data_IF_059737919773
#
_entry.id   IF_059737919773
#
_cell.length_a   1.000
_cell.length_b   1.000
_cell.length_c   1.000
_cell.angle_alpha   90.00
_cell.angle_beta   90.00
_cell.angle_gamma   90.00
#
_symmetry.space_group_name_H-M   'P 1'
#
loop_
_entity.id
_entity.type
_entity.pdbx_description
1 polymer ?
#
# COMPACT_ATOMS: atom_id res chain seq x y z
N UNK A 1 34.70 12.66 -29.85
CA UNK A 1 34.03 12.71 -28.19
C UNK A 1 33.23 13.39 -27.83
N UNK A 2 32.91 14.44 -28.13
CA UNK A 2 31.47 15.47 -27.65
C UNK A 2 30.11 15.03 -28.07
N UNK A 3 30.17 14.60 -28.81
CA UNK A 3 28.56 13.40 -28.93
C UNK A 3 28.10 12.69 -28.36
N UNK A 4 29.28 11.93 -27.42
CA UNK A 4 29.08 11.09 -26.66
C UNK A 4 28.39 11.29 -25.21
N UNK A 5 28.85 12.40 -24.86
CA UNK A 5 28.62 12.87 -23.56
C UNK A 5 27.04 12.77 -23.18
N UNK A 6 26.35 13.90 -24.18
CA UNK A 6 24.95 14.30 -24.67
C UNK A 6 24.48 12.95 -24.35
N UNK A 7 24.47 12.24 -25.16
CA UNK A 7 23.93 11.02 -25.20
C UNK A 7 23.91 9.95 -24.33
N UNK A 8 24.79 10.14 -23.09
CA UNK A 8 25.47 9.22 -22.21
C UNK A 8 24.14 10.03 -20.86
N UNK A 9 24.01 11.46 -20.94
CA UNK A 9 22.91 12.34 -19.82
C UNK A 9 21.63 11.88 -20.26
N UNK A 10 21.17 11.87 -21.44
CA UNK A 10 19.75 11.59 -22.51
C UNK A 10 19.84 9.89 -21.56
N UNK A 11 20.73 8.85 -21.82
CA UNK A 11 19.94 7.97 -21.44
C UNK A 11 20.07 7.56 -20.26
N UNK A 12 20.55 7.92 -19.37
CA UNK A 12 21.09 8.30 -17.86
C UNK A 12 19.50 8.94 -17.29
N UNK A 13 18.78 10.14 -18.29
CA UNK A 13 18.03 10.84 -17.72
C UNK A 13 16.68 9.60 -18.13
N UNK A 14 16.52 9.24 -19.20
CA UNK A 14 15.33 8.19 -19.45
C UNK A 14 15.47 6.88 -18.62
N UNK A 15 16.67 6.17 -18.13
CA UNK A 15 16.68 5.06 -16.74
C UNK A 15 15.90 5.78 -15.73
N UNK A 16 16.84 6.93 -15.18
CA UNK A 16 16.16 7.34 -13.99
C UNK A 16 14.30 7.77 -14.40
N UNK A 17 13.88 8.14 -15.03
CA UNK A 17 12.72 8.38 -15.20
C UNK A 17 11.88 7.28 -15.42
N UNK A 18 12.44 6.10 -16.16
CA UNK A 18 11.82 5.10 -16.32
C UNK A 18 11.75 4.10 -14.65
N UNK A 19 12.97 4.39 -14.24
CA UNK A 19 13.08 3.89 -12.61
C UNK A 19 12.23 4.41 -11.61
N UNK A 20 11.59 5.55 -12.08
CA UNK A 20 11.03 6.60 -11.08
C UNK A 20 9.48 6.06 -11.09
N UNK A 21 8.90 6.17 -12.78
CA UNK A 21 7.81 5.59 -13.22
C UNK A 21 7.41 4.45 -12.89
N UNK A 22 8.65 3.18 -12.77
CA UNK A 22 8.34 2.00 -12.32
C UNK A 22 8.17 1.06 -11.17
N UNK A 23 8.59 2.11 -10.21
CA UNK A 23 8.31 2.28 -9.21
C UNK A 23 7.27 3.49 -8.07
N UNK A 24 6.00 3.70 -8.42
CA UNK A 24 5.28 4.24 -7.68
C UNK A 24 5.17 3.82 -6.02
N UNK A 25 5.50 2.55 -5.69
CA UNK A 25 5.55 1.87 -4.65
C UNK A 25 6.47 1.95 -3.41
N UNK A 26 7.33 2.06 -3.75
CA UNK A 26 9.05 1.90 -3.02
C UNK A 26 9.60 3.50 -2.75
N UNK A 27 8.90 4.05 -3.39
CA UNK A 27 9.83 5.67 -2.63
C UNK A 27 9.10 6.79 -1.50
N UNK A 28 7.65 6.18 -1.53
CA UNK A 28 6.56 6.83 -0.68
C UNK A 28 6.08 5.64 0.63
N UNK A 29 6.45 5.03 1.58
CA UNK A 29 5.86 4.52 2.22
C UNK A 29 4.17 4.46 2.48
N UNK A 30 3.55 3.13 2.18
CA UNK A 30 2.00 3.55 2.02
C UNK A 30 1.59 4.22 3.14
N UNK A 31 0.80 4.95 3.42
CA UNK A 31 0.13 5.72 4.52
C UNK A 31 -0.72 5.10 5.15
N UNK A 32 -0.90 5.36 6.50
CA UNK A 32 -1.91 4.58 7.20
C UNK A 32 -3.32 5.15 6.76
N UNK A 33 -4.14 5.75 6.54
CA UNK A 33 -5.01 6.16 5.81
C UNK A 33 -5.55 5.47 4.35
N UNK A 34 -4.10 5.58 3.24
CA UNK A 34 -4.52 4.88 2.24
C UNK A 34 -4.37 3.23 2.08
N UNK A 35 -3.88 2.58 3.47
CA UNK A 35 -3.62 1.07 3.76
C UNK A 35 -5.50 0.92 4.10
N UNK A 36 -5.83 1.78 4.93
CA UNK A 36 -7.44 1.69 5.24
C UNK A 36 -8.20 1.57 4.68
N UNK A 37 -8.01 2.91 3.73
CA UNK A 37 -9.18 2.67 2.82
C UNK A 37 -9.17 1.72 1.28
N UNK A 38 -7.63 1.29 1.23
CA UNK A 38 -7.93 0.23 0.61
C UNK A 38 -8.65 -1.07 0.75
N UNK A 39 -8.28 -1.34 2.12
CA UNK A 39 -8.63 -2.46 2.76
C UNK A 39 -10.32 -2.75 3.05
N UNK A 40 -10.45 -1.51 3.18
CA UNK A 40 -12.19 -0.73 3.42
C UNK A 40 -12.79 -1.48 2.14
N UNK A 41 -12.39 -0.76 1.08
CA UNK A 41 -12.94 -0.81 -0.21
C UNK A 41 -12.90 -2.51 -0.77
N UNK A 42 -12.32 -3.19 -0.60
CA UNK A 42 -11.93 -4.49 -0.71
C UNK A 42 -12.58 -5.73 0.36
N UNK A 43 -12.42 -5.44 1.28
CA UNK A 43 -13.37 -6.26 2.60
C UNK A 43 -14.83 -5.60 2.36
N UNK A 44 -15.42 -4.91 1.79
CA UNK A 44 -16.62 -4.21 1.88
C UNK A 44 -16.54 -3.25 3.06
N UNK A 45 -16.55 -3.08 3.82
CA UNK A 45 -16.15 -2.48 4.97
C UNK A 45 -15.91 -1.31 5.24
N UNK A 46 -15.91 0.06 6.24
CA UNK A 46 -16.01 1.51 6.84
C UNK A 46 -14.28 1.85 6.52
N UNK A 47 -14.03 2.74 6.19
CA UNK A 47 -12.48 3.35 6.21
C UNK A 47 -12.21 3.49 7.24
N UNK A 48 -11.66 3.05 8.58
CA UNK A 48 -11.39 3.52 9.45
C UNK A 48 -9.60 4.20 9.42
N UNK A 49 -8.48 3.33 10.28
CA UNK A 49 -7.40 4.01 10.52
C UNK A 49 -6.16 2.35 10.37
N UNK A 50 -5.28 2.65 9.94
CA UNK A 50 -3.97 1.59 10.14
C UNK A 50 -2.98 2.25 10.94
N UNK A 51 -2.42 1.27 11.93
CA UNK A 51 -0.94 1.61 12.26
C UNK A 51 -0.28 0.34 11.81
N UNK A 52 1.64 0.97 11.78
CA UNK A 52 2.32 -0.03 11.34
C UNK A 52 2.93 -0.22 13.11
N UNK A 53 3.11 -1.84 13.16
CA UNK A 53 3.51 -2.52 13.89
C UNK A 53 4.69 -3.61 13.60
N UNK A 54 6.21 -2.99 13.58
CA UNK A 54 7.21 -3.59 13.29
C UNK A 54 7.32 -4.14 11.69
N UNK A 55 6.45 -4.80 11.07
CA UNK A 55 6.19 -5.58 9.87
C UNK A 55 4.83 -5.58 9.61
N UNK A 56 4.00 -5.35 10.53
CA UNK A 56 2.76 -5.82 10.36
C UNK A 56 2.01 -4.83 10.47
N UNK A 57 0.71 -4.50 10.07
CA UNK A 57 0.08 -3.36 9.67
C UNK A 57 -1.36 -3.78 10.18
N UNK A 58 -1.95 -2.90 11.52
CA UNK A 58 -3.33 -3.16 12.28
C UNK A 58 -4.13 -2.09 12.06
N UNK A 59 -4.89 -2.94 11.31
CA UNK A 59 -6.40 -1.95 10.38
C UNK A 59 -7.75 -1.80 11.71
N UNK A 60 -8.47 -1.29 11.41
CA UNK A 60 -9.61 -0.98 12.19
C UNK A 60 -10.56 -0.69 10.84
N UNK A 61 -12.30 -1.29 11.09
CA UNK A 61 -13.11 0.10 10.50
C UNK A 61 -13.92 0.54 10.53
N UNK A 62 -13.10 1.22 12.28
CA UNK A 62 -13.52 2.12 13.16
C UNK A 62 -14.62 1.90 13.97
N UNK A 63 -15.40 0.61 14.06
CA UNK A 63 -16.17 0.04 14.88
C UNK A 63 -15.53 -0.95 15.80
N UNK A 64 -16.00 -2.30 15.45
CA UNK A 64 -15.76 -3.67 15.57
C UNK A 64 -14.74 -4.62 14.92
N UNK A 65 -14.31 -4.35 14.15
CA UNK A 65 -13.46 -5.63 12.71
C UNK A 65 -12.02 -5.03 13.08
N UNK A 66 -11.24 -5.42 13.25
CA UNK A 66 -10.16 -5.25 13.33
C UNK A 66 -8.94 -6.43 12.12
N UNK A 67 -7.93 -5.31 11.50
CA UNK A 67 -7.39 -6.55 10.46
C UNK A 67 -5.75 -6.64 10.69
N UNK A 68 -5.06 -7.76 10.67
CA UNK A 68 -4.00 -7.49 10.17
C UNK A 68 -3.35 -8.15 8.80
N UNK A 69 -2.84 -6.54 8.42
CA UNK A 69 -2.15 -6.67 6.98
C UNK A 69 -0.76 -6.81 7.18
N UNK A 70 -0.05 -7.54 5.96
CA UNK A 70 0.89 -7.44 5.43
C UNK A 70 1.15 -7.05 4.46
N UNK A 71 2.28 -5.79 4.82
CA UNK A 71 2.09 -5.18 2.67
C UNK A 71 3.21 -5.70 2.50
N UNK A 72 3.62 -6.11 0.99
CA UNK A 72 4.54 -6.29 0.33
C UNK A 72 5.25 -5.43 -0.96
N UNK A 73 5.53 -5.79 -1.74
CA UNK A 73 6.16 -4.52 -2.80
C UNK A 73 4.98 -4.31 -3.93
N UNK A 74 5.25 -3.33 -3.53
CA UNK A 74 4.58 -2.07 -4.85
C UNK A 74 3.29 -1.93 -4.14
N UNK A 75 3.17 -2.01 -2.98
CA UNK A 75 2.12 -1.59 -2.12
C UNK A 75 0.74 -2.59 -2.37
N UNK A 76 1.07 -3.67 -2.71
CA UNK A 76 0.21 -4.67 -2.50
C UNK A 76 -0.30 -5.59 -1.10
N UNK A 77 -1.22 -6.01 -0.75
CA UNK A 77 -1.11 -6.17 0.77
C UNK A 77 -2.10 -7.08 0.94
N UNK A 78 -2.17 -8.48 1.93
CA UNK A 78 -3.29 -9.38 2.83
C UNK A 78 -3.09 -9.56 3.59
N UNK A 79 -4.61 -9.09 4.27
CA UNK A 79 -5.03 -9.04 5.53
C UNK A 79 -5.84 -10.23 5.95
N UNK A 80 -5.96 -10.29 7.18
CA UNK A 80 -6.68 -11.20 7.56
C UNK A 80 -7.55 -10.13 9.27
N UNK A 81 -8.68 -10.84 9.33
CA UNK A 81 -9.66 -10.52 9.97
C UNK A 81 -8.76 -10.76 11.82
N UNK A 82 -8.58 -10.52 12.64
CA UNK A 82 -8.05 -10.43 13.33
C UNK A 82 -8.81 -9.78 14.90
N UNK A 83 -9.21 -11.08 15.77
CA UNK A 83 -10.01 -10.18 17.35
C UNK A 83 -8.88 -9.02 17.54
N UNK A 84 -9.46 -8.16 18.53
CA UNK A 84 -9.15 -7.35 19.91
C UNK A 84 -7.15 -7.97 20.66
N UNK A 85 -7.28 -9.15 20.34
CA UNK A 85 -6.32 -9.99 21.06
C UNK A 85 -5.22 -10.01 19.85
N UNK A 86 -5.55 -9.57 19.08
CA UNK A 86 -4.11 -10.43 17.89
C UNK A 86 -4.72 -11.81 17.02
N UNK A 87 -5.49 -12.60 17.49
CA UNK A 87 -5.61 -13.75 17.63
C UNK A 87 -6.89 -13.50 15.84
N UNK A 88 -6.63 -14.61 14.88
CA UNK A 88 -7.04 -14.93 13.51
C UNK A 88 -8.54 -15.26 13.91
N UNK A 89 -9.39 -13.94 13.37
CA UNK A 89 -11.09 -14.28 13.54
C UNK A 89 -11.29 -14.89 12.46
N UNK A 90 -11.13 -14.44 11.26
CA UNK A 90 -10.89 -15.46 9.85
C UNK A 90 -9.88 -15.68 9.05
N UNK A 91 -10.08 -16.96 8.30
CA UNK A 91 -9.02 -17.81 7.83
C UNK A 91 -8.92 -17.41 6.15
N UNK A 92 -10.47 -16.28 6.11
CA UNK A 92 -10.48 -16.17 4.28
C UNK A 92 -9.41 -14.79 4.67
N UNK A 93 -8.29 -14.94 4.31
CA UNK A 93 -8.00 -13.82 3.56
C UNK A 93 -7.86 -12.59 2.61
N UNK A 94 -8.40 -11.07 2.86
CA UNK A 94 -8.40 -10.31 2.02
C UNK A 94 -7.19 -9.49 0.85
N UNK A 95 -7.23 -9.62 0.00
CA UNK A 95 -5.94 -9.10 -1.06
C UNK A 95 -6.02 -8.05 -1.39
N UNK A 96 -5.09 -6.89 -1.67
CA UNK A 96 -5.72 -5.78 -2.62
C UNK A 96 -4.16 -4.82 -2.64
N UNK A 97 -4.18 -3.46 -3.62
CA UNK A 97 -3.30 -2.87 -3.70
C UNK A 97 -3.37 -1.81 -3.69
N UNK A 98 -3.00 -0.84 -2.54
CA UNK A 98 -3.04 0.75 -3.01
C UNK A 98 -2.61 1.56 -3.96
N UNK A 99 -4.33 1.53 -4.82
CA UNK A 99 -4.40 2.39 -5.65
C UNK A 99 -4.66 4.07 -5.35
N UNK A 100 -4.63 5.23 -6.65
CA UNK A 100 -4.16 6.33 -6.46
C UNK A 100 -5.20 6.77 -5.38
N UNK A 101 -6.79 6.16 -5.93
CA UNK A 101 -8.02 6.79 -5.11
C UNK A 101 -7.92 6.64 -4.04
N UNK A 102 -6.99 5.24 -3.43
CA UNK A 102 -7.18 5.26 -1.69
C UNK A 102 -5.92 6.47 -1.18
N UNK A 103 -5.05 6.68 -1.83
CA UNK A 103 -4.40 7.62 -1.38
C UNK A 103 -4.80 8.95 -0.87
N UNK A 104 -5.56 8.93 -1.95
CA UNK A 104 -7.02 10.35 -1.90
C UNK A 104 -7.60 10.38 -0.86
N UNK A 105 -7.79 9.45 -0.93
CA UNK A 105 -9.37 9.09 0.18
C UNK A 105 -10.92 9.02 -0.42
N UNK A 106 -10.37 8.79 -1.97
CA UNK A 106 -11.40 8.74 -2.67
C UNK A 106 -12.00 7.23 -2.43
N UNK A 107 -12.47 6.77 -1.47
CA UNK A 107 -13.20 5.53 -1.04
C UNK A 107 -14.61 5.40 -1.86
N UNK A 108 -15.17 4.70 -2.67
CA UNK A 108 -16.23 4.65 -3.44
C UNK A 108 -17.68 4.17 -2.51
#
# INVERSE_FOLDING_TARGET
MSKLVPLFFVALAVVAVAALALRPGTVVGISDQALATSIARSADTAAGGCHHRRSTWFCTDGDSRMYRATVGDYGCWEAVAVTENGKVASLEPVSGCVILPDVLGLGD
#
